data_IF_697194751322
#
_entry.id   IF_697194751322
#
_cell.length_a   1.000
_cell.length_b   1.000
_cell.length_c   1.000
_cell.angle_alpha   90.00
_cell.angle_beta   90.00
_cell.angle_gamma   90.00
#
_symmetry.space_group_name_H-M   'P 1'
#
loop_
_entity.id
_entity.type
_entity.pdbx_description
1 polymer ?
#
# COMPACT_ATOMS: atom_id res chain seq x y z
N UNK A 1 68.72 -2.99 25.23
CA UNK A 1 68.04 -2.65 24.11
C UNK A 1 66.96 -3.40 23.11
N UNK A 2 66.72 -4.87 23.54
CA UNK A 2 66.12 -5.90 22.58
C UNK A 2 65.12 -6.59 23.11
N UNK A 3 64.16 -5.88 24.15
CA UNK A 3 63.13 -6.27 24.73
C UNK A 3 61.82 -5.41 24.10
N UNK A 4 62.02 -4.29 23.47
CA UNK A 4 60.73 -3.23 23.28
C UNK A 4 60.65 -3.36 21.76
N UNK A 5 61.63 -3.62 20.60
CA UNK A 5 61.10 -4.08 19.55
C UNK A 5 60.55 -5.08 18.99
N UNK A 6 60.91 -6.49 20.02
CA UNK A 6 59.55 -7.28 19.60
C UNK A 6 57.65 -7.08 20.27
N UNK A 7 57.46 -6.35 20.91
CA UNK A 7 56.33 -5.92 21.62
C UNK A 7 55.84 -4.74 20.11
N UNK A 8 56.08 -4.23 19.54
CA UNK A 8 55.88 -3.35 18.40
C UNK A 8 55.54 -3.96 16.93
N UNK A 9 56.61 -5.61 17.03
CA UNK A 9 56.64 -6.06 15.58
C UNK A 9 55.35 -6.87 15.67
N UNK A 10 54.97 -7.29 17.16
CA UNK A 10 53.83 -8.35 17.17
C UNK A 10 52.66 -7.51 17.62
N UNK A 11 52.38 -6.30 18.05
CA UNK A 11 51.45 -5.50 17.80
C UNK A 11 50.71 -4.71 16.20
N UNK A 12 51.98 -5.16 15.64
CA UNK A 12 51.78 -4.40 13.81
C UNK A 12 51.32 -5.96 13.37
N UNK A 13 51.85 -7.11 13.55
CA UNK A 13 51.38 -8.25 12.77
C UNK A 13 49.70 -8.66 13.43
N UNK A 14 49.65 -8.25 14.54
CA UNK A 14 48.18 -8.10 15.35
C UNK A 14 47.26 -7.84 14.56
N UNK A 15 47.27 -6.33 14.11
CA UNK A 15 46.62 -5.03 13.48
C UNK A 15 46.47 -5.52 12.17
N UNK A 16 47.93 -6.34 11.22
CA UNK A 16 47.55 -7.01 9.63
C UNK A 16 46.89 -7.80 9.70
N UNK A 17 46.46 -8.47 10.93
CA UNK A 17 45.83 -9.94 10.49
C UNK A 17 44.32 -9.85 11.02
N UNK A 18 44.23 -8.91 12.16
CA UNK A 18 42.73 -8.71 12.24
C UNK A 18 42.37 -7.51 10.70
N UNK A 19 42.67 -6.82 10.49
CA UNK A 19 42.82 -5.82 9.47
C UNK A 19 42.26 -7.06 7.83
N UNK A 20 43.32 -7.92 7.62
CA UNK A 20 43.23 -8.62 6.76
C UNK A 20 41.75 -9.62 6.69
N UNK A 21 41.66 -10.00 8.24
CA UNK A 21 40.23 -11.09 8.68
C UNK A 21 39.09 -9.86 7.87
N UNK A 22 39.11 -8.66 8.72
CA UNK A 22 37.87 -7.89 8.55
C UNK A 22 37.89 -7.59 6.66
N UNK A 23 38.57 -7.24 5.93
CA UNK A 23 39.25 -7.44 4.41
C UNK A 23 38.05 -8.65 3.63
N UNK A 24 38.88 -9.83 4.56
CA UNK A 24 38.00 -10.89 3.83
C UNK A 24 36.62 -11.18 4.62
N UNK A 25 35.96 -10.72 5.29
CA UNK A 25 34.68 -10.81 6.47
C UNK A 25 34.27 -10.19 5.03
N UNK A 26 34.49 -8.88 5.05
CA UNK A 26 33.70 -7.89 3.96
C UNK A 26 33.62 -8.41 2.37
N UNK A 27 34.83 -8.80 2.06
CA UNK A 27 34.73 -9.79 0.40
C UNK A 27 33.86 -11.01 0.94
N UNK A 28 33.54 -11.53 1.53
CA UNK A 28 32.58 -12.70 2.10
C UNK A 28 31.22 -12.29 1.75
N UNK A 29 30.78 -11.01 2.79
CA UNK A 29 29.60 -10.32 2.67
C UNK A 29 29.55 -10.06 1.25
N UNK A 30 30.14 -9.69 0.69
CA UNK A 30 30.01 -9.13 -1.09
C UNK A 30 30.02 -10.12 -2.14
N UNK A 31 30.35 -11.38 -1.56
CA UNK A 31 30.15 -12.51 -2.77
C UNK A 31 29.22 -13.05 -2.00
N UNK A 32 27.93 -12.79 -1.33
CA UNK A 32 26.86 -13.95 -2.10
C UNK A 32 26.48 -14.06 -3.33
N UNK A 33 26.43 -14.93 -3.52
CA UNK A 33 26.17 -15.79 -4.72
C UNK A 33 24.68 -14.99 -5.47
N UNK A 34 24.98 -13.70 -6.58
CA UNK A 34 23.77 -13.72 -6.92
C UNK A 34 22.82 -15.37 -7.32
N UNK A 35 21.49 -15.45 -6.62
CA UNK A 35 20.84 -16.50 -6.66
C UNK A 35 20.44 -16.25 -8.31
N UNK A 36 20.79 -17.72 -8.39
CA UNK A 36 20.69 -18.02 -10.31
C UNK A 36 19.47 -17.06 -10.32
N UNK A 37 19.66 -16.37 -11.83
CA UNK A 37 18.12 -15.91 -12.51
C UNK A 37 17.67 -17.26 -12.61
N UNK A 38 16.53 -17.82 -11.38
CA UNK A 38 15.64 -18.58 -11.95
C UNK A 38 14.67 -18.25 -11.74
N UNK A 39 13.60 -18.45 -12.92
CA UNK A 39 12.91 -18.83 -12.86
C UNK A 39 11.18 -18.06 -12.80
N UNK A 40 11.54 -16.67 -13.21
CA UNK A 40 9.74 -15.96 -12.75
C UNK A 40 8.65 -16.69 -12.18
N UNK A 41 8.71 -16.78 -10.96
CA UNK A 41 7.46 -16.90 -10.07
C UNK A 41 6.48 -16.59 -10.23
N UNK A 42 5.59 -16.85 -11.48
CA UNK A 42 4.47 -16.15 -11.32
C UNK A 42 3.92 -15.93 -10.24
N UNK A 43 4.23 -14.20 -9.82
CA UNK A 43 3.26 -13.42 -8.81
C UNK A 43 1.79 -13.86 -8.82
N UNK A 44 1.19 -13.70 -9.95
CA UNK A 44 -0.40 -13.82 -10.05
C UNK A 44 -1.09 -14.95 -10.29
N UNK A 45 0.20 -16.26 -10.40
CA UNK A 45 -0.16 -17.51 -10.63
C UNK A 45 -1.37 -17.63 -12.42
N UNK A 46 -1.13 -17.11 -12.60
CA UNK A 46 -1.68 -16.87 -14.48
C UNK A 46 -2.87 -16.15 -14.19
N UNK A 47 -3.24 -15.54 -13.37
CA UNK A 47 -4.46 -14.91 -12.87
C UNK A 47 -4.32 -13.65 -13.27
N UNK A 48 -5.11 -12.86 -14.03
CA UNK A 48 -5.03 -11.18 -14.49
C UNK A 48 -5.10 -10.06 -13.10
N UNK A 49 -6.06 -10.64 -11.83
CA UNK A 49 -5.97 -10.05 -10.75
C UNK A 49 -6.01 -11.07 -9.57
N UNK A 50 -4.85 -10.46 -8.80
CA UNK A 50 -4.80 -11.10 -7.50
C UNK A 50 -4.83 -10.09 -6.49
N UNK A 51 -5.68 -10.35 -5.12
CA UNK A 51 -5.78 -9.69 -3.70
C UNK A 51 -4.39 -10.64 -3.33
N UNK A 52 -4.34 -9.80 -2.01
CA UNK A 52 -3.10 -10.52 -0.87
C UNK A 52 -3.67 -9.24 0.02
N UNK A 53 -4.07 -9.94 1.97
CA UNK A 53 -4.04 -9.07 2.65
C UNK A 53 -2.87 -9.38 4.01
N UNK A 54 -2.97 -8.37 4.48
CA UNK A 54 -2.17 -8.94 6.07
C UNK A 54 -2.43 -9.69 6.62
N UNK A 55 -2.07 -10.70 7.60
CA UNK A 55 -2.55 -10.82 8.90
C UNK A 55 -1.81 -10.47 10.16
N UNK A 56 -2.16 -9.76 10.58
CA UNK A 56 -1.59 -9.38 11.65
C UNK A 56 -1.66 -10.21 13.17
N UNK A 57 -0.39 -10.63 13.37
CA UNK A 57 -0.30 -11.44 14.67
C UNK A 57 0.10 -10.52 16.06
N UNK A 58 -0.74 -11.06 17.09
CA UNK A 58 -0.49 -10.03 18.24
C UNK A 58 -0.66 -11.38 19.89
N UNK A 59 0.71 -10.98 20.54
CA UNK A 59 1.82 -10.20 20.58
C UNK A 59 2.27 -10.04 19.17
N UNK A 60 3.10 -9.40 18.76
CA UNK A 60 4.34 -9.41 17.21
C UNK A 60 5.48 -9.54 17.51
N UNK A 61 6.16 -11.03 16.70
CA UNK A 61 7.14 -11.30 16.92
C UNK A 61 7.85 -11.51 15.98
N UNK A 62 9.23 -10.06 15.61
CA UNK A 62 9.81 -9.93 14.56
C UNK A 62 10.49 -11.62 13.58
N UNK A 63 10.27 -12.51 14.62
CA UNK A 63 10.67 -14.05 13.87
C UNK A 63 10.09 -14.43 12.80
N UNK A 64 8.73 -13.89 12.53
CA UNK A 64 7.70 -14.60 12.39
C UNK A 64 7.43 -13.31 10.91
N UNK A 65 8.15 -12.32 10.55
CA UNK A 65 7.87 -11.61 9.57
C UNK A 65 8.33 -11.88 8.60
N UNK A 66 7.48 -13.01 7.65
CA UNK A 66 7.68 -13.46 6.56
C UNK A 66 6.13 -13.24 5.69
N UNK A 67 6.42 -13.69 4.50
CA UNK A 67 5.53 -13.81 3.19
C UNK A 67 4.27 -13.02 3.13
N UNK A 68 5.00 -11.29 3.80
CA UNK A 68 3.86 -10.47 3.67
C UNK A 68 3.94 -9.89 2.09
N UNK A 69 3.33 -8.81 2.64
CA UNK A 69 3.18 -7.68 1.39
C UNK A 69 4.26 -7.37 0.69
N UNK A 70 4.93 -7.27 1.45
CA UNK A 70 6.68 -6.57 0.77
C UNK A 70 6.93 -8.23 0.02
N UNK A 71 7.44 -9.41 0.14
CA UNK A 71 8.07 -9.85 -0.32
C UNK A 71 7.03 -9.94 -1.48
N UNK A 72 5.95 -10.24 -1.77
CA UNK A 72 5.07 -9.92 -3.04
C UNK A 72 5.25 -9.10 -4.14
N UNK A 73 5.81 -7.68 -3.85
CA UNK A 73 5.60 -6.38 -4.19
C UNK A 73 7.34 -6.20 -4.84
N UNK A 74 8.08 -7.34 -3.96
CA UNK A 74 9.67 -7.26 -4.02
C UNK A 74 9.56 -8.42 -5.59
N UNK A 75 8.92 -9.59 -5.39
CA UNK A 75 8.73 -10.25 -6.24
C UNK A 75 8.25 -9.81 -7.94
N UNK A 76 7.09 -8.77 -7.85
CA UNK A 76 6.85 -7.94 -8.72
C UNK A 76 7.27 -6.91 -9.21
N UNK A 77 8.39 -6.36 -8.66
CA UNK A 77 9.60 -5.46 -8.96
C UNK A 77 11.02 -5.82 -9.61
N UNK A 78 11.37 -7.13 -9.21
CA UNK A 78 12.21 -8.01 -9.70
C UNK A 78 12.28 -8.52 -11.02
N UNK A 79 10.46 -8.44 -11.56
CA UNK A 79 10.13 -8.45 -12.92
C UNK A 79 10.50 -7.35 -13.94
N UNK A 80 10.46 -6.49 -13.12
CA UNK A 80 10.41 -5.08 -13.81
C UNK A 80 12.25 -5.31 -14.90
N UNK A 81 11.91 -4.96 -16.61
CA UNK A 81 12.69 -5.10 -17.35
C UNK A 81 13.04 -4.10 -18.34
N UNK A 82 12.27 -2.57 -18.17
CA UNK A 82 11.78 -1.08 -18.73
C UNK A 82 11.74 -0.57 -17.65
N UNK A 83 10.04 -0.17 -17.16
CA UNK A 83 9.99 0.96 -16.46
C UNK A 83 9.69 0.49 -15.07
N UNK A 84 9.93 1.17 -13.92
CA UNK A 84 9.57 1.02 -12.82
C UNK A 84 9.07 2.16 -11.86
N UNK A 85 8.01 2.70 -11.83
CA UNK A 85 6.96 3.78 -11.49
C UNK A 85 6.42 3.73 -10.02
N UNK A 86 6.97 4.38 -8.78
CA UNK A 86 6.58 3.78 -7.63
C UNK A 86 5.78 5.11 -6.97
N UNK A 87 4.31 5.03 -6.74
CA UNK A 87 3.92 6.31 -5.67
C UNK A 87 3.81 5.26 -4.30
N UNK A 88 4.27 6.18 -3.35
CA UNK A 88 3.36 5.90 -1.55
C UNK A 88 3.76 6.80 -0.65
N UNK A 89 3.15 6.89 0.00
CA UNK A 89 2.95 7.98 0.54
C UNK A 89 3.89 7.67 1.90
N UNK A 90 4.29 6.51 2.74
CA UNK A 90 5.00 6.06 4.07
C UNK A 90 5.85 5.15 3.37
N UNK A 91 7.00 5.05 3.16
CA UNK A 91 8.25 3.90 3.04
C UNK A 91 9.54 4.00 3.96
N UNK A 92 9.58 2.55 4.21
CA UNK A 92 10.56 2.55 5.20
C UNK A 92 11.23 1.17 4.93
N UNK A 93 10.37 0.12 4.12
CA UNK A 93 10.92 -0.93 3.72
C UNK A 93 12.12 -1.14 2.99
N UNK A 94 13.12 -1.56 3.79
CA UNK A 94 14.48 -1.55 2.74
C UNK A 94 14.64 -2.74 2.16
N UNK A 95 13.74 -3.98 1.67
CA UNK A 95 13.90 -4.81 1.23
C UNK A 95 13.13 -4.13 -0.10
N UNK A 96 12.01 -3.68 -0.15
CA UNK A 96 11.71 -2.51 -1.42
C UNK A 96 12.73 -1.76 -2.04
N UNK A 97 13.22 -0.75 -1.31
CA UNK A 97 14.36 -0.28 -1.11
C UNK A 97 15.14 -0.89 -2.48
N UNK A 98 15.81 -1.83 -1.75
CA UNK A 98 16.97 -2.84 -2.71
C UNK A 98 16.36 -3.37 -3.68
N UNK A 99 14.99 -4.10 -3.98
CA UNK A 99 14.59 -4.33 -5.44
C UNK A 99 14.64 -3.14 -6.16
N UNK A 100 14.00 -2.27 -5.99
CA UNK A 100 14.31 -0.84 -6.57
C UNK A 100 15.63 -0.53 -7.26
N UNK A 101 16.83 -0.50 -6.25
CA UNK A 101 17.95 -0.51 -6.60
C UNK A 101 18.78 -1.51 -7.26
N UNK A 102 17.91 -2.92 -7.46
CA UNK A 102 18.46 -3.76 -8.19
C UNK A 102 17.75 -3.42 -9.25
N UNK A 103 16.33 -3.30 -9.72
CA UNK A 103 16.06 -3.15 -10.86
C UNK A 103 16.73 -1.69 -11.98
N UNK A 104 17.53 -0.93 -11.17
CA UNK A 104 17.94 0.17 -11.44
C UNK A 104 19.37 -0.28 -11.99
N UNK A 105 20.22 -1.09 -11.33
CA UNK A 105 20.89 -1.56 -11.74
C UNK A 105 21.24 -2.55 -12.99
N UNK A 106 20.12 -3.14 -12.94
CA UNK A 106 19.67 -3.85 -14.28
C UNK A 106 19.66 -3.32 -15.57
N UNK A 107 19.33 -1.58 -15.49
CA UNK A 107 19.48 -0.42 -16.41
C UNK A 107 17.55 -0.19 -16.80
N UNK A 108 17.00 -0.63 -15.49
CA UNK A 108 15.34 -0.17 -15.45
C UNK A 108 15.41 0.93 -15.61
N UNK A 109 14.53 1.96 -15.85
CA UNK A 109 14.22 3.34 -15.10
C UNK A 109 13.09 2.58 -14.42
N UNK A 110 14.35 3.78 -13.28
CA UNK A 110 13.01 3.74 -11.96
C UNK A 110 13.33 5.21 -11.73
N UNK A 111 11.53 5.09 -10.84
CA UNK A 111 11.37 6.62 -10.27
C UNK A 111 10.65 6.37 -9.13
N UNK A 112 10.73 7.52 -8.08
CA UNK A 112 9.53 7.09 -6.85
C UNK A 112 8.66 8.73 -7.12
N UNK A 113 8.27 9.06 -6.33
CA UNK A 113 7.20 9.79 -5.92
C UNK A 113 6.56 9.32 -4.20
N UNK A 114 6.98 9.97 -3.40
CA UNK A 114 6.18 10.13 -2.28
C UNK A 114 5.90 11.30 -1.56
N UNK A 115 5.46 11.50 -0.09
CA UNK A 115 4.65 12.76 0.45
C UNK A 115 6.25 13.81 1.19
N UNK A 116 6.29 14.96 1.52
CA UNK A 116 7.47 15.51 1.68
C UNK A 116 7.61 15.42 3.42
N UNK A 117 6.66 14.94 4.38
CA UNK A 117 6.83 14.59 5.22
C UNK A 117 7.40 13.28 5.62
N UNK A 118 7.34 12.09 5.09
CA UNK A 118 7.78 11.17 4.74
C UNK A 118 9.67 11.51 4.04
N UNK A 119 9.73 12.07 3.17
CA UNK A 119 10.97 12.52 2.49
C UNK A 119 12.18 13.02 3.35
N UNK A 120 11.31 13.25 4.48
CA UNK A 120 11.95 14.47 5.40
C UNK A 120 12.18 14.04 6.84
N UNK A 121 11.56 12.93 6.98
CA UNK A 121 11.22 12.58 8.50
C UNK A 121 12.79 12.10 8.80
N UNK A 122 13.88 13.20 9.35
CA UNK A 122 15.23 12.75 9.77
C UNK A 122 15.29 11.87 11.16
N UNK A 123 13.81 11.91 11.96
CA UNK A 123 14.11 10.88 12.95
C UNK A 123 14.10 9.76 12.77
N UNK A 124 13.29 8.94 11.68
CA UNK A 124 13.28 8.02 11.32
C UNK A 124 14.15 7.12 10.53
N UNK A 125 14.97 5.90 11.38
CA UNK A 125 16.59 5.57 10.30
C UNK A 125 15.91 4.73 9.43
N UNK A 126 14.68 3.73 9.74
CA UNK A 126 14.31 3.05 8.43
C UNK A 126 14.57 3.77 6.92
N UNK A 127 12.94 4.73 7.51
CA UNK A 127 13.12 5.67 6.26
C UNK A 127 14.55 5.98 5.98
N UNK A 128 15.01 6.69 6.94
CA UNK A 128 16.02 7.05 6.13
C UNK A 128 17.48 6.52 5.02
N UNK A 129 17.91 5.13 5.71
CA UNK A 129 17.80 3.68 5.18
C UNK A 129 17.80 3.69 3.83
N UNK A 130 15.97 3.68 3.78
CA UNK A 130 15.54 3.20 2.28
C UNK A 130 16.06 4.86 1.45
N UNK A 131 15.78 5.60 1.85
CA UNK A 131 15.74 6.96 0.74
C UNK A 131 17.30 6.81 0.70
N UNK A 132 18.60 6.41 1.53
CA UNK A 132 19.72 6.99 1.04
C UNK A 132 20.22 5.60 -0.27
N UNK A 133 19.58 4.77 0.27
CA UNK A 133 19.49 3.19 -0.75
C UNK A 133 19.43 3.61 -2.13
N UNK A 134 17.91 4.80 -2.40
CA UNK A 134 17.68 4.92 -3.45
C UNK A 134 18.76 5.77 -4.36
N UNK A 135 18.96 7.09 -3.25
CA UNK A 135 20.27 8.42 -3.97
C UNK A 135 21.44 7.45 -4.00
N UNK A 136 21.76 6.55 -3.36
CA UNK A 136 23.55 5.77 -3.52
C UNK A 136 23.09 4.79 -5.67
N UNK A 137 21.95 4.69 -5.60
CA UNK A 137 21.92 4.29 -7.21
C UNK A 137 21.42 5.21 -8.20
N UNK A 138 21.21 6.58 -7.55
CA UNK A 138 20.39 7.32 -8.88
C UNK A 138 19.24 7.13 -9.04
N UNK A 139 18.36 6.79 -7.84
CA UNK A 139 17.12 6.87 -8.45
C UNK A 139 16.28 8.34 -8.44
N UNK A 140 15.56 8.45 -9.46
CA UNK A 140 15.05 9.81 -8.36
C UNK A 140 14.11 10.04 -7.88
N UNK A 141 13.64 10.92 -6.97
CA UNK A 141 12.11 10.99 -6.33
C UNK A 141 11.76 12.00 -6.20
N UNK A 142 10.60 12.59 -6.17
CA UNK A 142 10.01 13.70 -6.11
C UNK A 142 8.53 13.51 -5.15
N UNK A 143 9.13 14.66 -4.14
CA UNK A 143 8.02 14.98 -3.31
C UNK A 143 7.31 16.58 -3.49
N UNK A 144 5.44 16.09 -2.66
CA UNK A 144 4.67 16.73 -3.09
C UNK A 144 4.40 18.06 -2.98
N UNK A 145 5.56 18.87 -1.44
CA UNK A 145 5.39 20.19 -1.14
C UNK A 145 4.81 20.68 -1.02
N UNK A 146 3.67 20.21 0.03
CA UNK A 146 2.25 20.96 0.10
C UNK A 146 1.73 20.26 1.72
N UNK A 147 1.06 20.72 2.62
CA UNK A 147 -0.07 20.48 3.60
C UNK A 147 -0.97 19.34 3.36
N UNK A 148 -1.62 18.85 1.82
CA UNK A 148 -2.38 18.15 1.45
C UNK A 148 -1.28 17.03 1.20
N UNK A 149 -2.01 15.59 1.38
CA UNK A 149 -0.73 14.53 1.63
C UNK A 149 -0.76 13.97 -0.12
N UNK A 150 -0.17 13.16 -0.25
CA UNK A 150 0.44 12.24 -1.75
C UNK A 150 0.17 11.27 -1.20
N UNK A 151 -1.08 10.39 -0.92
CA UNK A 151 -1.74 9.71 -0.32
C UNK A 151 -1.89 8.41 -1.07
N UNK A 152 -1.15 8.41 -2.31
CA UNK A 152 -1.35 6.75 -3.62
C UNK A 152 -0.13 6.09 -2.63
N UNK A 153 -0.98 4.62 -3.52
CA UNK A 153 0.25 3.70 -2.80
C UNK A 153 -0.37 2.56 -4.04
N UNK A 154 0.52 2.82 -4.82
CA UNK A 154 0.87 2.22 -6.28
C UNK A 154 2.70 1.75 -6.71
N UNK A 155 2.44 1.21 -7.29
CA UNK A 155 3.45 0.49 -8.38
C UNK A 155 3.46 0.40 -10.10
N UNK A 156 4.01 0.65 -10.56
CA UNK A 156 3.78 0.47 -12.51
C UNK A 156 4.64 -0.73 -12.63
N UNK A 157 4.76 -1.32 -13.56
CA UNK A 157 5.72 -2.10 -13.71
C UNK A 157 5.65 -2.39 -15.51
N UNK A 158 6.40 -1.80 -16.20
CA UNK A 158 6.54 -2.31 -17.41
C UNK A 158 4.91 -2.12 -18.60
N UNK A 159 4.85 -0.65 -17.73
CA UNK A 159 2.97 -0.36 -18.29
C UNK A 159 2.21 -1.13 -18.75
N UNK A 160 2.20 -2.76 -17.84
CA UNK A 160 1.52 -3.87 -17.82
C UNK A 160 0.80 -4.03 -16.70
N UNK A 161 1.84 -4.03 -15.61
CA UNK A 161 1.51 -4.38 -14.19
C UNK A 161 1.39 -3.10 -13.24
N UNK A 162 0.73 -3.27 -12.71
CA UNK A 162 -0.07 -2.36 -11.52
C UNK A 162 -0.57 -3.30 -9.77
N UNK A 163 0.26 -2.95 -9.18
CA UNK A 163 0.37 -3.11 -7.75
C UNK A 163 -0.51 -2.04 -6.91
N UNK A 164 -1.15 -2.15 -6.48
CA UNK A 164 -2.69 -0.84 -5.64
C UNK A 164 -2.92 -1.26 -4.51
N UNK A 165 -3.24 -0.51 -3.08
CA UNK A 165 -4.20 -1.12 -2.30
C UNK A 165 -3.87 0.24 -0.71
N UNK A 166 -4.52 -0.71 -0.18
CA UNK A 166 -4.50 0.53 1.63
C UNK A 166 -3.10 0.47 2.37
N UNK A 167 -2.32 -0.52 1.68
CA UNK A 167 -1.19 -0.69 2.33
C UNK A 167 0.32 0.67 2.15
N UNK A 168 1.01 0.69 2.99
CA UNK A 168 2.42 1.70 2.61
C UNK A 168 3.27 0.66 2.83
N UNK A 169 4.16 0.93 2.22
CA UNK A 169 5.32 -0.06 2.24
C UNK A 169 6.33 0.40 3.39
N UNK A 170 5.79 -0.05 4.02
CA UNK A 170 6.28 0.11 5.51
C UNK A 170 6.44 -1.15 6.75
N UNK A 171 7.06 -1.84 7.09
CA UNK A 171 7.50 -2.84 7.90
C UNK A 171 6.10 -2.39 9.38
N UNK A 172 5.77 -1.32 9.57
CA UNK A 172 4.07 -1.58 10.71
C UNK A 172 2.92 -2.00 9.36
N UNK A 173 3.00 -1.33 8.86
CA UNK A 173 1.63 -1.58 7.68
C UNK A 173 1.47 -3.08 6.87
N UNK A 174 2.62 -3.53 7.00
CA UNK A 174 2.99 -5.10 6.79
C UNK A 174 2.26 -6.24 7.45
N UNK A 175 3.23 -5.87 8.97
CA UNK A 175 2.69 -6.76 10.24
C UNK A 175 1.82 -6.50 11.11
N UNK A 176 1.63 -5.34 11.44
CA UNK A 176 0.84 -4.53 12.62
C UNK A 176 -0.86 -4.00 12.35
N UNK A 177 -0.92 -3.43 10.67
CA UNK A 177 -1.87 -3.26 10.36
C UNK A 177 -2.69 -4.14 9.47
N UNK A 178 -4.22 -3.54 9.46
CA UNK A 178 -4.94 -4.67 8.56
C UNK A 178 -4.99 -3.77 7.02
N UNK A 179 -4.44 -4.43 6.29
CA UNK A 179 -4.01 -3.79 4.95
C UNK A 179 -4.25 -4.97 3.88
N UNK A 180 -4.60 -4.25 2.47
CA UNK A 180 -4.64 -5.16 1.53
C UNK A 180 -3.65 -4.50 0.11
N UNK A 181 -3.78 -5.32 -0.40
CA UNK A 181 -2.87 -4.89 -1.97
C UNK A 181 -3.40 -6.06 -3.09
N UNK A 182 -3.45 -5.33 -4.24
CA UNK A 182 -4.19 -6.25 -5.38
C UNK A 182 -2.98 -5.99 -6.70
N UNK A 183 -2.46 -6.92 -7.21
CA UNK A 183 -1.54 -6.68 -8.19
C UNK A 183 -2.93 -7.06 -9.48
N UNK A 184 -2.66 -6.19 -10.57
CA UNK A 184 -3.56 -5.99 -11.51
C UNK A 184 -2.57 -6.42 -12.83
N UNK A 185 -2.87 -7.71 -13.85
CA UNK A 185 -2.44 -7.28 -15.38
C UNK A 185 -3.16 -6.49 -16.48
N UNK A 186 -3.17 -5.54 -16.96
CA UNK A 186 -3.48 -4.93 -17.85
C UNK A 186 -3.19 -3.29 -17.91
N UNK A 187 -2.56 -3.60 -19.35
CA UNK A 187 -1.83 -2.12 -19.95
C UNK A 187 -2.90 -1.30 -20.50
N UNK A 188 -4.41 -1.15 -20.05
CA UNK A 188 -5.30 -0.10 -19.82
C UNK A 188 -5.19 0.24 -18.28
N UNK A 189 -5.32 -0.49 -17.39
CA UNK A 189 -5.19 0.38 -16.00
C UNK A 189 -3.76 0.91 -15.56
N UNK A 190 -2.44 -0.30 -16.40
CA UNK A 190 -1.16 0.68 -16.28
C UNK A 190 -1.10 2.24 -16.72
N UNK A 191 -1.71 2.13 -17.71
CA UNK A 191 -1.74 3.45 -18.66
C UNK A 191 -2.25 4.72 -17.97
N UNK A 192 -3.39 4.23 -16.82
CA UNK A 192 -4.21 5.16 -16.24
C UNK A 192 -3.04 5.78 -14.89
N UNK A 193 -2.76 4.55 -14.58
CA UNK A 193 -1.54 4.62 -13.66
C UNK A 193 -0.32 5.68 -13.29
N UNK A 194 0.10 5.44 -14.62
CA UNK A 194 1.04 5.95 -15.27
C UNK A 194 0.62 7.47 -15.52
N UNK A 195 -0.43 7.76 -16.01
CA UNK A 195 -0.73 9.20 -16.54
C UNK A 195 -1.02 9.51 -14.99
N UNK A 196 -1.06 9.19 -13.76
CA UNK A 196 -1.40 9.88 -12.85
C UNK A 196 0.19 9.99 -12.14
N UNK A 197 0.90 9.47 -11.96
CA UNK A 197 2.46 9.38 -12.02
C UNK A 197 3.04 10.17 -12.48
N UNK A 198 2.97 10.70 -13.75
CA UNK A 198 3.48 11.69 -14.87
C UNK A 198 3.31 12.82 -14.17
N UNK A 199 2.20 13.44 -14.13
CA UNK A 199 1.75 14.07 -13.14
C UNK A 199 2.07 14.98 -12.12
N UNK A 200 2.03 13.78 -10.77
CA UNK A 200 3.08 14.42 -9.90
C UNK A 200 4.73 14.35 -9.76
N UNK A 201 4.88 13.37 -10.67
CA UNK A 201 6.48 12.99 -11.22
C UNK A 201 6.97 14.87 -11.80
N UNK A 202 5.95 14.99 -12.87
CA UNK A 202 6.05 16.49 -13.12
C UNK A 202 5.76 17.39 -12.41
N UNK A 203 6.02 16.68 -10.84
CA UNK A 203 5.36 18.64 -9.64
C UNK A 203 4.07 18.74 -9.70
N UNK A 204 2.83 17.97 -10.48
CA UNK A 204 1.43 18.76 -10.36
C UNK A 204 0.59 17.66 -9.31
N UNK A 205 0.40 18.06 -8.05
CA UNK A 205 -0.28 17.71 -7.16
C UNK A 205 -1.25 17.95 -6.83
N UNK A 206 -2.35 17.34 -6.60
CA UNK A 206 -3.85 17.85 -5.78
C UNK A 206 -4.68 18.45 -7.16
N UNK A 207 -4.82 19.87 -6.66
CA UNK A 207 -5.63 20.83 -7.55
C UNK A 207 -5.25 20.94 -8.78
N UNK A 208 -3.39 20.62 -8.93
CA UNK A 208 -2.78 21.20 -9.83
C UNK A 208 -3.07 20.36 -11.12
N UNK A 209 -2.96 19.38 -10.41
CA UNK A 209 -3.74 18.30 -11.42
C UNK A 209 -4.61 18.41 -12.84
N UNK A 210 -4.41 17.67 -13.64
CA UNK A 210 -5.73 17.58 -14.51
C UNK A 210 -6.26 16.24 -14.34
N UNK A 211 -7.47 16.42 -14.66
CA UNK A 211 -8.39 14.84 -15.19
C UNK A 211 -7.89 14.02 -16.70
N UNK A 212 -6.71 13.12 -16.18
CA UNK A 212 -6.10 12.35 -16.88
C UNK A 212 -6.54 11.21 -16.82
N UNK A 213 -7.42 10.36 -17.02
CA UNK A 213 -7.69 9.10 -17.02
C UNK A 213 -8.08 8.27 -18.26
N UNK A 214 -6.49 7.71 -18.90
CA UNK A 214 -6.98 7.82 -20.67
C UNK A 214 -8.32 6.72 -20.75
N UNK A 215 -8.18 5.25 -19.53
CA UNK A 215 -9.22 4.32 -19.69
C UNK A 215 -9.93 4.07 -18.51
N UNK A 216 -11.25 5.38 -18.05
CA UNK A 216 -12.21 5.67 -16.85
C UNK A 216 -12.65 4.38 -16.39
N UNK A 217 -13.09 3.33 -17.39
CA UNK A 217 -13.44 1.98 -17.49
C UNK A 217 -13.14 1.69 -18.28
N UNK A 218 -12.63 -0.12 -17.95
CA UNK A 218 -12.19 -0.85 -19.09
C UNK A 218 -12.46 -2.03 -18.78
N UNK A 219 -11.51 -3.22 -19.05
CA UNK A 219 -12.34 -4.41 -18.63
C UNK A 219 -10.91 -5.20 -18.26
N UNK A 220 -11.02 -6.27 -17.08
CA UNK A 220 -9.61 -6.81 -16.85
C UNK A 220 -10.35 -9.06 -17.09
N UNK A 221 -10.37 -9.54 -17.98
CA UNK A 221 -10.59 -10.74 -18.31
C UNK A 221 -11.69 -11.49 -18.30
N UNK A 222 -12.88 -10.15 -18.78
CA UNK A 222 -14.44 -9.90 -18.66
C UNK A 222 -15.03 -9.04 -17.04
N UNK A 223 -14.47 -8.92 -16.71
CA UNK A 223 -14.62 -8.08 -15.36
C UNK A 223 -14.54 -6.28 -15.43
N UNK A 224 -15.54 -5.73 -15.26
CA UNK A 224 -15.44 -4.43 -15.69
C UNK A 224 -14.47 -3.55 -14.56
N UNK A 225 -13.94 -2.93 -14.81
CA UNK A 225 -12.97 -2.09 -13.53
C UNK A 225 -13.32 -0.85 -13.93
N UNK A 226 -13.43 0.34 -13.19
CA UNK A 226 -13.36 1.44 -13.23
C UNK A 226 -12.52 2.00 -12.19
N UNK A 227 -11.34 3.32 -12.67
CA UNK A 227 -10.11 3.51 -12.11
C UNK A 227 -10.69 5.19 -11.52
N UNK A 228 -10.19 5.68 -10.70
CA UNK A 228 -10.54 6.90 -10.09
C UNK A 228 -9.91 7.91 -9.44
N UNK A 229 -9.58 8.66 -9.77
CA UNK A 229 -7.72 9.51 -8.74
C UNK A 229 -8.12 10.70 -8.41
N UNK A 230 -7.85 10.86 -6.92
CA UNK A 230 -8.38 12.55 -6.41
C UNK A 230 -7.35 13.37 -6.64
N UNK A 231 -7.73 14.96 -6.72
CA UNK A 231 -8.99 15.27 -6.40
C UNK A 231 -9.88 15.27 -7.78
N UNK A 232 -9.28 15.33 -8.80
CA UNK A 232 -9.78 15.07 -10.38
C UNK A 232 -10.71 14.69 -10.65
N UNK A 233 -10.94 13.67 -10.17
CA UNK A 233 -11.75 12.54 -10.22
C UNK A 233 -12.87 12.43 -9.78
N UNK A 234 -13.44 13.23 -8.50
CA UNK A 234 -14.72 13.40 -7.90
C UNK A 234 -14.89 11.73 -7.64
N UNK A 235 -14.07 11.41 -7.25
CA UNK A 235 -13.71 9.45 -6.22
C UNK A 235 -15.48 9.79 -5.35
N UNK A 236 -15.87 10.76 -4.84
CA UNK A 236 -16.76 10.46 -3.83
C UNK A 236 -17.92 10.57 -4.44
N UNK A 237 -18.07 10.93 -5.26
CA UNK A 237 -19.25 10.51 -6.35
C UNK A 237 -19.79 9.55 -6.61
N UNK A 238 -18.67 8.76 -7.09
CA UNK A 238 -18.53 7.41 -8.01
C UNK A 238 -19.03 6.27 -6.96
N UNK A 239 -18.08 6.37 -5.66
CA UNK A 239 -18.91 5.84 -4.94
C UNK A 239 -20.15 6.09 -4.64
N UNK A 240 -20.33 7.09 -4.11
CA UNK A 240 -22.34 7.34 -3.75
C UNK A 240 -23.23 6.80 -5.07
N UNK A 241 -22.79 6.92 -6.34
CA UNK A 241 -23.60 6.36 -7.52
C UNK A 241 -23.31 5.40 -7.60
N UNK A 242 -22.43 4.28 -6.82
CA UNK A 242 -22.47 3.06 -7.32
C UNK A 242 -23.45 2.57 -6.24
N UNK A 243 -22.89 2.59 -5.03
CA UNK A 243 -23.73 2.47 -3.68
C UNK A 243 -25.35 2.48 -3.95
N UNK A 244 -25.65 3.97 -4.59
CA UNK A 244 -27.05 3.85 -4.72
C UNK A 244 -27.80 3.42 -5.87
N UNK A 245 -26.84 3.34 -7.14
CA UNK A 245 -27.43 2.49 -8.21
C UNK A 245 -27.68 0.86 -8.43
N UNK A 246 -26.30 0.54 -7.76
CA UNK A 246 -26.27 -0.89 -7.66
C UNK A 246 -26.34 -1.86 -6.53
N UNK A 247 -26.45 -1.44 -5.55
CA UNK A 247 -26.42 -2.10 -4.40
C UNK A 247 -27.87 -2.43 -4.29
N UNK A 248 -28.39 -3.75 -3.79
CA UNK A 248 -29.47 -5.02 -4.04
C UNK A 248 -29.37 -5.09 -2.43
N UNK A 249 -28.72 -6.19 -2.43
CA UNK A 249 -28.68 -7.36 -0.96
C UNK A 249 -28.31 -6.59 -0.04
N UNK A 250 -27.02 -6.56 -0.01
CA UNK A 250 -25.80 -6.42 0.72
C UNK A 250 -24.89 -5.45 0.80
N UNK A 251 -24.66 -4.91 1.77
CA UNK A 251 -22.83 -3.54 1.63
C UNK A 251 -22.20 -3.73 2.93
N UNK A 252 -21.06 -4.79 2.79
CA UNK A 252 -19.96 -4.62 4.02
C UNK A 252 -19.19 -3.25 3.49
N UNK A 253 -18.62 -3.06 4.48
CA UNK A 253 -17.18 -1.88 4.72
C UNK A 253 -16.36 -2.03 6.29
N UNK A 254 -15.15 -1.87 5.55
CA UNK A 254 -14.07 -1.70 6.27
C UNK A 254 -13.50 -0.27 5.94
N UNK A 255 -13.36 0.73 7.68
CA UNK A 255 -13.07 2.10 6.62
C UNK A 255 -12.05 2.94 7.98
N UNK A 256 -11.15 3.32 7.84
CA UNK A 256 -9.97 3.90 8.35
C UNK A 256 -10.24 5.44 9.01
N UNK A 257 -10.46 5.55 8.02
CA UNK A 257 -11.40 6.85 7.87
C UNK A 257 -12.59 7.33 7.09
N UNK A 258 -13.75 7.75 8.24
CA UNK A 258 -15.11 8.08 7.77
C UNK A 258 -15.89 8.82 8.17
N UNK A 259 -15.42 10.07 7.32
CA UNK A 259 -15.99 11.19 7.68
C UNK A 259 -16.79 11.84 6.32
N UNK A 260 -17.17 11.01 5.39
CA UNK A 260 -17.76 11.77 4.14
C UNK A 260 -19.20 11.65 4.56
N UNK A 261 -19.78 12.74 4.67
CA UNK A 261 -20.94 12.88 4.72
C UNK A 261 -21.93 12.17 3.31
N UNK A 262 -21.80 12.01 1.98
CA UNK A 262 -22.29 11.43 1.27
C UNK A 262 -22.24 10.50 0.82
N UNK A 263 -21.16 9.66 1.02
CA UNK A 263 -20.92 8.50 1.24
C UNK A 263 -22.00 7.60 2.30
N UNK A 264 -21.73 8.10 3.67
CA UNK A 264 -22.83 7.83 4.87
C UNK A 264 -24.19 7.91 4.84
N UNK A 265 -24.26 9.17 4.22
CA UNK A 265 -25.99 8.96 3.76
C UNK A 265 -26.57 7.92 2.64
N UNK A 266 -25.81 7.63 1.75
CA UNK A 266 -26.12 6.84 0.55
C UNK A 266 -26.45 5.29 1.33
N UNK A 267 -25.27 4.74 1.79
CA UNK A 267 -24.96 3.79 3.10
C UNK A 267 -26.18 3.74 3.35
N UNK A 268 -26.92 4.87 4.45
CA UNK A 268 -28.16 4.90 5.35
C UNK A 268 -29.34 4.71 4.63
N UNK A 269 -29.19 5.42 3.45
CA UNK A 269 -30.54 5.33 2.41
C UNK A 269 -30.70 3.37 2.01
N UNK A 270 -29.51 3.13 1.46
CA UNK A 270 -29.49 1.84 1.32
C UNK A 270 -30.23 1.04 2.08
N UNK A 271 -29.74 0.94 3.25
CA UNK A 271 -30.23 0.33 4.52
C UNK A 271 -31.67 0.23 5.21
N UNK A 272 -32.30 1.87 4.84
CA UNK A 272 -33.53 2.20 4.94
C UNK A 272 -34.59 1.63 3.98
N UNK A 273 -33.91 1.38 2.83
CA UNK A 273 -34.34 0.02 1.40
C UNK A 273 -34.61 -1.03 1.99
N UNK A 274 -33.65 -1.61 2.75
CA UNK A 274 -33.80 -3.27 3.36
C UNK A 274 -32.57 -3.42 2.79
N UNK A 275 -31.59 -3.10 2.69
CA UNK A 275 -30.28 -3.39 2.10
C UNK A 275 -29.55 -4.45 3.42
N UNK A 276 -28.95 -5.34 3.52
CA UNK A 276 -27.83 -5.73 5.07
C UNK A 276 -26.92 -5.11 5.06
N UNK A 277 -27.07 -4.13 5.74
CA UNK A 277 -25.50 -3.24 5.95
C UNK A 277 -24.82 -3.49 7.07
N UNK A 278 -23.44 -4.01 7.48
CA UNK A 278 -22.55 -4.24 8.40
C UNK A 278 -21.33 -3.63 7.92
N UNK A 279 -20.67 -3.17 9.23
CA UNK A 279 -19.37 -2.42 8.87
C UNK A 279 -18.41 -2.23 9.93
N UNK A 280 -16.68 -2.29 9.69
CA UNK A 280 -16.14 -2.24 10.72
C UNK A 280 -15.43 -1.17 10.51
N UNK A 281 -15.23 0.11 11.58
CA UNK A 281 -14.61 1.26 11.54
C UNK A 281 -13.36 1.04 12.35
N UNK A 282 -12.17 1.98 12.05
CA UNK A 282 -11.26 2.17 12.87
C UNK A 282 -10.96 3.16 14.27
N UNK A 283 -10.75 2.17 14.71
CA UNK A 283 -10.80 2.92 16.67
C UNK A 283 -10.96 4.02 16.93
N UNK A 284 -9.79 4.85 16.64
CA UNK A 284 -9.74 5.62 17.08
C UNK A 284 -9.83 7.06 16.76
N UNK A 285 -10.15 6.50 15.41
CA UNK A 285 -10.69 7.94 14.34
C UNK A 285 -12.66 7.69 14.16
N UNK A 286 -12.87 6.61 14.64
CA UNK A 286 -14.57 6.34 14.97
C UNK A 286 -14.98 7.36 16.47
N UNK A 287 -14.18 8.02 17.27
CA UNK A 287 -14.12 8.32 18.25
C UNK A 287 -14.74 10.06 17.92
N UNK A 288 -14.39 10.21 16.54
CA UNK A 288 -14.94 11.75 16.61
C UNK A 288 -15.70 12.26 16.26
N UNK A 289 -16.67 13.61 16.75
CA UNK A 289 -17.52 14.14 16.02
C UNK A 289 -17.52 13.93 14.54
N UNK A 290 -17.12 14.29 13.81
CA UNK A 290 -17.43 13.29 12.16
C UNK A 290 -16.97 12.54 11.87
N UNK A 291 -16.83 11.46 12.54
CA UNK A 291 -16.82 9.85 12.27
C UNK A 291 -18.68 9.73 12.17
N UNK A 292 -18.82 8.85 10.69
CA UNK A 292 -20.31 8.41 10.70
C UNK A 292 -20.22 6.99 11.49
N UNK A 293 -19.65 6.83 12.01
CA UNK A 293 -19.97 5.73 13.21
C UNK A 293 -21.01 6.03 14.25
N UNK A 294 -20.83 7.28 14.67
CA UNK A 294 -21.94 7.73 16.29
C UNK A 294 -23.14 7.90 15.17
N UNK A 295 -23.33 8.15 13.94
CA UNK A 295 -24.75 8.82 12.89
C UNK A 295 -25.27 7.35 12.60
N UNK A 296 -24.72 6.27 12.36
CA UNK A 296 -24.92 5.28 11.60
C UNK A 296 -24.97 3.77 13.06
N UNK A 297 -24.48 4.47 14.14
CA UNK A 297 -24.79 3.22 15.56
C UNK A 297 -26.24 3.55 15.86
N UNK A 298 -26.40 5.32 15.67
CA UNK A 298 -27.86 5.76 16.30
C UNK A 298 -28.86 5.50 15.34
N UNK A 299 -28.68 4.75 13.89
CA UNK A 299 -29.40 4.68 12.97
C UNK A 299 -29.64 3.35 13.30
N UNK A 300 -29.30 2.69 14.18
CA UNK A 300 -28.86 1.31 14.21
C UNK A 300 -28.79 0.30 13.43
N UNK A 301 -27.70 0.87 12.45
CA UNK A 301 -26.42 0.02 11.66
C UNK A 301 -25.67 -0.96 12.22
N UNK A 302 -25.74 -2.47 11.85
CA UNK A 302 -24.46 -2.87 12.54
C UNK A 302 -22.92 -2.90 12.08
N UNK A 303 -22.69 -1.90 13.09
CA UNK A 303 -21.24 -1.47 12.66
C UNK A 303 -20.33 -1.59 14.35
N UNK A 304 -19.41 -1.76 13.78
CA UNK A 304 -18.14 -2.26 15.07
C UNK A 304 -17.15 -1.32 15.49
N UNK A 305 -16.59 -0.91 16.21
CA UNK A 305 -15.07 -0.66 15.93
C UNK A 305 -13.87 -1.93 15.86
N UNK A 306 -12.92 -1.21 15.18
CA UNK A 306 -12.02 -2.68 14.85
C UNK A 306 -11.25 -3.55 16.71
N UNK A 307 -11.08 -4.33 16.21
CA UNK A 307 -10.32 -5.23 17.14
C UNK A 307 -8.37 -5.13 17.23
N UNK A 308 -8.35 -4.80 16.30
CA UNK A 308 -7.08 -4.97 15.85
C UNK A 308 -5.83 -3.96 17.32
N UNK A 309 -5.19 -4.63 18.13
CA UNK A 309 -4.08 -3.64 19.23
C UNK A 309 -3.42 -2.53 17.94
N UNK A 310 -3.25 -2.71 17.21
CA UNK A 310 -2.82 -1.72 16.48
C UNK A 310 -3.50 -0.87 15.50
N UNK A 311 -3.80 -0.99 14.33
CA UNK A 311 -5.05 -0.27 13.22
C UNK A 311 -5.54 -1.10 12.16
N UNK A 312 -6.62 -0.76 12.19
CA UNK A 312 -7.19 -1.28 10.85
C UNK A 312 -7.53 0.06 9.87
N UNK A 313 -6.68 -0.73 8.97
CA UNK A 313 -6.61 0.50 7.77
C UNK A 313 -6.98 -0.04 6.40
N UNK A 314 -7.75 -0.52 6.48
CA UNK A 314 -8.84 -0.69 4.94
C UNK A 314 -9.53 0.59 4.80
N UNK A 315 -9.96 0.39 2.91
CA UNK A 315 -10.51 1.65 3.29
C UNK A 315 -11.36 1.18 1.82
N UNK A 316 -12.44 -0.10 1.81
CA UNK A 316 -13.07 -0.83 1.58
C UNK A 316 -14.35 -1.09 1.74
N UNK A 317 -14.99 -0.67 0.70
CA UNK A 317 -17.29 -1.52 0.25
C UNK A 317 -17.11 -2.42 -0.51
N UNK A 318 -17.72 -3.49 0.11
CA UNK A 318 -18.25 -4.65 -0.77
C UNK A 318 -20.06 -4.40 -0.91
N UNK A 319 -20.23 -4.67 -2.20
CA UNK A 319 -21.39 -4.40 -2.58
C UNK A 319 -21.89 -5.82 -3.52
N UNK A 320 -23.03 -6.10 -2.60
CA UNK A 320 -23.77 -7.48 -3.33
C UNK A 320 -22.87 -8.69 -3.36
N UNK A 321 -21.57 -8.43 -2.96
CA UNK A 321 -20.94 -10.07 -2.86
C UNK A 321 -20.47 -10.14 -4.20
N UNK A 322 -20.25 -8.74 -5.16
CA UNK A 322 -20.27 -8.50 -6.69
C UNK A 322 -18.78 -7.63 -6.82
N UNK A 323 -19.40 -6.73 -6.34
CA UNK A 323 -18.81 -5.29 -6.59
C UNK A 323 -17.86 -4.61 -5.43
N UNK A 324 -16.38 -4.82 -5.56
CA UNK A 324 -15.18 -4.13 -4.46
C UNK A 324 -14.98 -2.56 -5.05
N UNK A 325 -14.82 -1.81 -4.27
CA UNK A 325 -14.74 -0.49 -3.99
C UNK A 325 -13.05 -0.39 -2.90
N UNK A 326 -12.37 -0.07 -3.79
CA UNK A 326 -11.10 -0.16 -2.89
C UNK A 326 -10.19 0.58 -3.37
N UNK A 327 -8.99 1.33 -2.66
CA UNK A 327 -7.67 2.24 -2.75
C UNK A 327 -6.86 2.65 -1.48
N UNK A 328 -6.46 3.62 -1.52
CA UNK A 328 -5.59 4.31 -0.85
C UNK A 328 -6.81 5.49 -0.38
N UNK A 329 -7.73 5.38 -0.94
CA UNK A 329 -9.17 6.64 -0.51
C UNK A 329 -9.95 6.30 0.34
N UNK A 330 -9.51 7.12 1.25
CA UNK A 330 -10.29 7.23 2.54
C UNK A 330 -11.66 8.49 2.41
N UNK A 331 -12.74 7.79 3.21
CA UNK A 331 -14.03 8.30 2.84
C UNK A 331 -13.88 9.64 3.43
N UNK A 332 -13.64 10.50 3.19
CA UNK A 332 -13.50 11.81 3.68
C UNK A 332 -13.23 12.73 2.52
N UNK A 333 -13.66 13.93 2.88
CA UNK A 333 -13.94 15.37 2.23
C UNK A 333 -12.32 15.32 1.73
N UNK A 334 -11.08 15.20 2.97
CA UNK A 334 -10.25 15.63 2.31
C UNK A 334 -9.38 14.39 1.22
N UNK A 335 -9.79 13.21 1.29
CA UNK A 335 -9.21 12.53 0.38
C UNK A 335 -9.85 13.02 -1.42
N UNK A 336 -11.20 13.53 -1.43
CA UNK A 336 -11.82 13.84 -2.62
C UNK A 336 -11.20 14.92 -3.00
N UNK A 337 -11.30 16.17 -2.16
CA UNK A 337 -10.83 17.41 -2.61
C UNK A 337 -9.29 18.02 -2.51
N UNK A 338 -8.65 17.72 -1.60
CA UNK A 338 -6.81 17.88 -1.52
C UNK A 338 -6.10 16.80 -1.68
N UNK A 339 -6.42 15.56 -1.52
CA UNK A 339 -5.02 14.63 -1.55
C UNK A 339 -4.89 13.83 -2.73
N UNK A 340 -3.63 13.54 -2.94
CA UNK A 340 -3.95 12.50 -4.29
C UNK A 340 -3.79 11.00 -3.45
N UNK A 341 -5.26 10.44 -4.46
CA UNK A 341 -5.41 9.11 -4.02
C UNK A 341 -6.23 8.37 -5.15
N UNK A 342 -5.66 7.25 -5.15
CA UNK A 342 -6.53 5.93 -6.51
C UNK A 342 -7.72 5.27 -5.76
N UNK A 343 -8.73 5.10 -6.32
CA UNK A 343 -9.90 4.36 -6.39
C UNK A 343 -10.29 3.22 -7.28
N UNK A 344 -10.40 1.82 -6.95
CA UNK A 344 -11.11 1.27 -7.86
C UNK A 344 -12.25 0.49 -7.62
N UNK A 345 -13.14 0.57 -8.88
CA UNK A 345 -14.72 -0.52 -8.75
C UNK A 345 -14.26 -1.31 -9.58
N UNK A 346 -14.42 -2.43 -8.50
CA UNK A 346 -14.34 -3.51 -10.11
C UNK A 346 -15.29 -4.90 -9.58
N UNK A 347 -15.93 -4.98 -10.55
CA UNK A 347 -17.17 -6.09 -10.48
C UNK A 347 -16.64 -7.28 -10.85
N UNK A 348 -15.90 -8.10 -9.86
CA UNK A 348 -15.41 -9.37 -10.20
C UNK A 348 -15.93 -9.93 -8.55
N UNK A 349 -16.88 -11.55 -8.82
CA UNK A 349 -17.37 -12.12 -8.05
C UNK A 349 -15.88 -12.68 -6.70
N UNK A 350 -15.20 -13.77 -7.85
CA UNK A 350 -13.97 -13.89 -7.10
C UNK A 350 -13.15 -13.14 -6.06
N UNK A 351 -13.22 -11.60 -6.24
CA UNK A 351 -12.29 -10.99 -5.76
C UNK A 351 -13.34 -9.86 -4.46
N UNK A 352 -14.65 -10.00 -5.02
CA UNK A 352 -15.59 -9.71 -3.85
C UNK A 352 -15.76 -10.54 -2.87
N UNK A 353 -15.72 -12.10 -2.71
CA UNK A 353 -15.97 -13.01 -1.89
C UNK A 353 -14.24 -13.27 -0.97
N UNK A 354 -13.28 -12.73 -1.86
CA UNK A 354 -11.87 -12.55 -1.03
C UNK A 354 -11.91 -11.44 0.08
N UNK A 355 -12.60 -10.22 -0.22
CA UNK A 355 -12.72 -9.29 0.47
C UNK A 355 -13.62 -9.29 1.65
N UNK A 356 -14.79 -10.44 1.00
CA UNK A 356 -16.12 -10.35 1.99
C UNK A 356 -15.12 -11.62 2.56
N UNK A 357 -14.70 -12.48 2.89
CA UNK A 357 -13.60 -13.31 3.85
C UNK A 357 -12.69 -12.83 4.58
N UNK A 358 -12.55 -11.33 4.30
CA UNK A 358 -11.43 -10.61 4.95
C UNK A 358 -12.21 -9.95 5.94
N UNK A 359 -13.57 -9.19 5.25
CA UNK A 359 -14.54 -8.73 6.62
C UNK A 359 -14.62 -9.36 7.21
N UNK A 360 -15.33 -11.00 7.31
CA UNK A 360 -15.69 -11.26 8.19
C UNK A 360 -14.61 -11.58 9.21
N UNK A 361 -13.29 -11.91 9.00
CA UNK A 361 -11.94 -11.91 9.68
C UNK A 361 -11.77 -10.78 10.64
N UNK A 362 -11.72 -9.79 10.29
CA UNK A 362 -12.13 -8.22 10.37
C UNK A 362 -13.15 -7.83 11.23
N UNK A 363 -14.18 -8.36 11.40
CA UNK A 363 -15.25 -8.35 11.83
C UNK A 363 -15.45 -9.30 13.16
N UNK A 364 -14.95 -10.63 13.25
CA UNK A 364 -14.37 -11.31 14.62
C UNK A 364 -13.67 -10.75 15.15
N UNK A 365 -12.67 -10.50 15.13
CA UNK A 365 -11.20 -9.45 15.50
C UNK A 365 -11.97 -8.42 16.32
N UNK A 366 -13.36 -7.58 15.56
CA UNK A 366 -13.80 -6.95 16.06
C UNK A 366 -14.85 -6.69 17.17
N UNK A 367 -15.32 -8.58 17.20
CA UNK A 367 -16.58 -8.81 18.54
C UNK A 367 -15.17 -9.34 19.52
N UNK A 368 -14.23 -9.69 19.30
CA UNK A 368 -13.41 -10.70 19.78
C UNK A 368 -11.94 -10.38 19.99
N UNK A 369 -11.99 -9.04 20.34
CA UNK A 369 -10.11 -8.60 20.44
C UNK A 369 -9.62 -9.24 21.19
N UNK A 370 -7.90 -9.12 20.89
CA UNK A 370 -7.40 -9.90 21.63
C UNK A 370 -6.83 -9.90 22.67
N UNK A 371 -6.90 -10.06 23.82
CA UNK A 371 -6.50 -9.98 25.60
C UNK A 371 -5.15 -9.10 24.93
N UNK A 372 -5.48 -7.80 25.79
CA UNK A 372 -3.65 -7.01 25.76
C UNK A 372 -3.19 -7.54 26.90
N UNK A 373 -2.10 -8.12 26.54
CA UNK A 373 -1.14 -8.90 27.35
C UNK A 373 -0.62 -7.94 28.04
#
# INVERSE_FOLDING_TARGET
MTRRRLSVTLVLIVLLVTLAYDLWQTQKQSAAPAAPAGQNADVSGGKPIVVYFTDPKYPDDPRNHRDGLDEKLVALMDRARQTLDVADYDFDLGNVADAMARAKNRGVRVRMVTDTETLTNAKDEKVQAAFRRLKEVGVPVVDDQRPAIMHDKFTVVDGEWVSTGSWNYTDADTYHLNNWMGIFRSRELAANYTAEFEQMFAGKFGRAKERNTPHPTLTIDGDRVQSCFSPKGHCADLIVDTIQKQTRQSLYFMAFSFTHDGIGKAIEERARAGVVVSGVFEKTGSQTQFSEYGRMKKVGLDVYTDGNPWTMHHKVIVVDELIVIAGSFNFSTNADEDNDENLLIVEDESLARAFRAEFDRVLQQAKHPPAKS
#
